data_IF_419607695737
#
_entry.id   IF_419607695737
#
_cell.length_a   1.000
_cell.length_b   1.000
_cell.length_c   1.000
_cell.angle_alpha   90.00
_cell.angle_beta   90.00
_cell.angle_gamma   90.00
#
_symmetry.space_group_name_H-M   'P 1'
#
loop_
_entity.id
_entity.type
_entity.pdbx_description
1 polymer ?
#
# COMPACT_ATOMS: atom_id res chain seq x y z
N UNK A 1 24.84 48.96 -26.54
CA UNK A 1 24.04 48.04 -26.55
C UNK A 1 24.25 46.87 -27.06
N UNK A 2 24.30 46.06 -25.65
CA UNK A 2 25.09 45.06 -25.44
C UNK A 2 24.22 43.49 -25.54
N UNK A 3 25.10 42.75 -26.14
CA UNK A 3 24.65 41.82 -26.66
C UNK A 3 24.31 40.52 -25.15
N UNK A 4 23.55 39.72 -25.48
CA UNK A 4 23.05 39.07 -24.45
C UNK A 4 22.51 37.85 -25.48
N UNK A 5 22.73 36.12 -25.04
CA UNK A 5 22.73 34.74 -25.74
C UNK A 5 21.72 34.27 -25.10
N UNK A 6 20.91 33.34 -26.03
CA UNK A 6 20.18 32.43 -25.92
C UNK A 6 19.60 31.99 -23.96
N UNK A 7 18.75 31.70 -23.37
CA UNK A 7 18.70 31.52 -22.29
C UNK A 7 18.16 29.78 -22.38
N UNK A 8 19.03 29.02 -21.53
CA UNK A 8 18.85 27.41 -21.35
C UNK A 8 17.72 27.69 -20.07
N UNK A 9 16.92 26.54 -20.53
CA UNK A 9 15.72 26.57 -19.53
C UNK A 9 16.83 24.61 -18.53
N UNK A 10 17.24 24.88 -17.74
CA UNK A 10 16.87 23.76 -16.97
C UNK A 10 15.98 23.32 -16.07
N UNK A 11 15.51 22.09 -16.80
CA UNK A 11 14.39 21.03 -15.95
C UNK A 11 15.51 20.46 -15.27
N UNK A 12 15.23 20.59 -13.70
CA UNK A 12 15.60 19.77 -13.17
C UNK A 12 14.76 18.28 -13.04
N UNK A 13 15.73 17.44 -13.72
CA UNK A 13 14.99 16.02 -13.41
C UNK A 13 15.37 15.48 -11.72
N UNK A 14 14.83 15.14 -11.39
CA UNK A 14 14.68 14.50 -10.77
C UNK A 14 15.22 13.08 -9.94
N UNK A 15 16.79 13.00 -9.73
CA UNK A 15 17.11 12.05 -9.83
C UNK A 15 16.86 10.81 -8.81
N UNK A 16 15.98 9.84 -9.40
CA UNK A 16 15.98 8.74 -8.70
C UNK A 16 17.00 7.81 -8.24
N UNK A 17 17.44 7.38 -6.64
CA UNK A 17 18.80 7.14 -6.93
C UNK A 17 18.26 5.15 -6.89
N UNK A 18 19.51 4.88 -7.44
CA UNK A 18 19.84 3.30 -7.98
C UNK A 18 20.09 2.55 -6.89
N UNK A 19 19.94 1.80 -6.20
CA UNK A 19 20.85 0.73 -5.19
C UNK A 19 21.42 -0.36 -6.23
N UNK A 20 22.46 -0.19 -6.24
CA UNK A 20 23.23 -1.10 -7.17
C UNK A 20 24.17 -1.39 -5.97
N UNK A 21 24.40 -2.76 -5.49
CA UNK A 21 25.74 -3.32 -4.40
C UNK A 21 25.86 -3.26 -2.97
N UNK A 22 25.85 -5.19 -3.05
CA UNK A 22 26.48 -5.30 -2.00
C UNK A 22 27.81 -5.09 -0.62
N UNK A 23 27.04 -4.71 0.12
CA UNK A 23 28.68 -3.80 1.12
C UNK A 23 28.50 -2.86 1.06
N UNK A 24 27.40 -1.72 1.36
CA UNK A 24 27.55 0.00 1.43
C UNK A 24 26.55 0.29 1.96
N UNK A 25 26.84 0.52 3.58
CA UNK A 25 25.71 1.78 3.90
C UNK A 25 25.54 3.02 2.85
N UNK A 26 24.37 3.34 2.93
CA UNK A 26 23.95 4.44 1.67
C UNK A 26 24.77 6.15 2.59
N UNK A 27 25.89 6.01 2.02
CA UNK A 27 26.57 7.86 1.99
C UNK A 27 25.63 8.24 1.14
N UNK A 28 24.74 9.27 1.23
CA UNK A 28 24.02 9.52 0.17
C UNK A 28 22.67 10.69 1.06
N UNK A 29 23.81 12.06 1.82
CA UNK A 29 22.60 13.02 1.68
C UNK A 29 22.15 12.59 2.78
N UNK A 30 22.84 13.01 4.30
CA UNK A 30 22.07 13.67 5.44
C UNK A 30 20.87 14.89 5.32
N UNK A 31 19.49 14.22 4.85
CA UNK A 31 18.85 15.46 5.41
C UNK A 31 18.84 15.20 6.71
N UNK A 32 18.60 17.17 7.15
CA UNK A 32 18.77 17.25 8.77
C UNK A 32 17.43 16.60 9.54
N UNK A 33 17.94 15.44 9.82
CA UNK A 33 17.02 14.09 10.77
C UNK A 33 17.37 14.92 12.55
N UNK A 34 16.26 15.73 12.68
CA UNK A 34 16.19 15.92 13.84
C UNK A 34 16.19 15.03 14.97
N UNK A 35 17.14 15.11 15.64
CA UNK A 35 16.81 14.20 16.60
C UNK A 35 16.01 13.77 17.42
N UNK A 36 15.56 12.79 18.27
CA UNK A 36 14.34 12.31 19.42
C UNK A 36 14.63 13.88 20.11
N UNK A 37 13.62 14.15 20.49
CA UNK A 37 13.32 15.14 21.50
C UNK A 37 13.44 14.38 22.68
N UNK A 38 14.95 14.80 23.67
CA UNK A 38 15.17 13.89 25.08
C UNK A 38 14.33 14.70 26.53
N UNK A 39 14.13 16.44 26.20
CA UNK A 39 13.43 17.04 27.03
C UNK A 39 11.63 16.95 27.35
N UNK A 40 11.65 16.11 26.61
CA UNK A 40 9.72 15.43 26.66
C UNK A 40 9.33 14.77 27.99
N UNK A 41 8.07 15.31 28.59
CA UNK A 41 7.86 13.96 29.22
C UNK A 41 7.62 13.18 28.59
N UNK A 42 8.13 11.58 28.82
CA UNK A 42 8.03 10.09 28.59
C UNK A 42 7.21 9.42 29.48
N UNK A 43 5.91 8.93 28.36
CA UNK A 43 5.09 8.03 28.79
C UNK A 43 4.99 6.74 28.08
N UNK A 44 5.22 5.74 28.88
CA UNK A 44 5.32 4.37 28.27
C UNK A 44 3.64 3.96 27.80
N UNK A 45 3.84 3.53 26.50
CA UNK A 45 2.63 3.01 25.52
C UNK A 45 1.86 1.69 26.48
N UNK A 46 1.01 1.25 27.07
CA UNK A 46 0.22 0.67 27.56
C UNK A 46 -1.07 0.20 27.11
N UNK A 47 -1.82 -0.74 26.38
CA UNK A 47 -2.42 -1.26 25.78
C UNK A 47 -3.88 -0.46 26.95
N UNK A 48 -4.77 0.32 26.36
CA UNK A 48 -5.89 1.00 27.13
C UNK A 48 -6.11 1.98 28.15
N UNK A 49 -4.61 2.03 28.20
CA UNK A 49 -4.44 3.32 29.02
C UNK A 49 -3.96 4.54 29.02
N UNK A 50 -3.87 4.36 28.03
CA UNK A 50 -3.11 6.05 27.40
C UNK A 50 -3.89 7.19 27.87
N UNK A 51 -5.21 7.31 27.67
CA UNK A 51 -6.37 8.44 28.12
C UNK A 51 -6.12 8.72 29.22
N UNK A 52 -5.76 8.04 30.08
CA UNK A 52 -5.62 9.05 31.68
C UNK A 52 -3.97 9.40 31.19
N UNK A 53 -3.55 9.07 31.37
CA UNK A 53 -1.90 9.49 31.11
C UNK A 53 -1.88 10.63 29.93
N UNK A 54 -2.48 11.08 28.91
CA UNK A 54 -3.05 12.21 28.56
C UNK A 54 -3.74 13.23 29.27
N UNK A 55 -4.79 12.64 29.88
CA UNK A 55 -5.78 13.53 30.70
C UNK A 55 -4.79 13.95 31.46
N UNK A 56 -4.15 13.42 32.28
CA UNK A 56 -3.13 13.52 33.44
C UNK A 56 -2.31 15.00 33.11
N UNK A 57 -1.62 14.68 31.75
CA UNK A 57 -0.57 15.27 31.44
C UNK A 57 -1.44 17.07 30.94
N UNK A 58 -2.56 16.69 30.19
CA UNK A 58 -3.35 18.32 29.67
C UNK A 58 -3.86 19.16 30.78
N UNK A 59 -4.17 18.11 32.05
CA UNK A 59 -4.22 19.25 33.26
C UNK A 59 -3.03 19.96 33.94
N UNK A 60 -1.73 19.52 33.69
CA UNK A 60 -0.87 19.65 34.27
C UNK A 60 0.02 20.44 33.00
N UNK A 61 -0.63 21.33 31.80
CA UNK A 61 -0.50 22.17 31.11
C UNK A 61 1.18 22.06 30.35
N UNK A 62 1.27 20.56 29.63
CA UNK A 62 2.38 19.51 29.24
C UNK A 62 1.98 19.53 27.98
N UNK A 63 1.93 20.54 27.19
CA UNK A 63 1.24 19.71 25.62
C UNK A 63 1.88 19.07 24.47
N UNK A 64 3.06 18.52 24.94
CA UNK A 64 3.34 18.33 24.26
C UNK A 64 4.38 16.87 25.30
N UNK A 65 4.20 15.81 24.33
CA UNK A 65 4.74 14.34 25.41
C UNK A 65 5.37 13.48 24.43
N UNK A 66 6.18 12.49 24.72
CA UNK A 66 6.80 11.75 24.01
C UNK A 66 6.34 10.11 24.68
N UNK A 67 5.97 9.23 23.43
CA UNK A 67 5.35 8.21 23.97
C UNK A 67 5.80 6.89 23.33
N UNK A 68 6.45 6.42 24.58
CA UNK A 68 7.55 5.21 24.39
C UNK A 68 6.40 3.80 23.87
N UNK A 69 6.68 3.01 22.89
CA UNK A 69 6.02 1.83 22.03
C UNK A 69 7.18 0.50 22.44
N UNK A 70 6.63 0.15 22.55
CA UNK A 70 7.33 -1.60 22.86
C UNK A 70 7.30 -2.13 21.11
N UNK A 71 8.74 -2.62 20.82
CA UNK A 71 8.04 -3.34 19.53
C UNK A 71 7.19 -4.39 19.11
N UNK A 72 6.85 -5.03 20.39
CA UNK A 72 5.25 -6.18 20.92
C UNK A 72 4.37 -5.83 20.82
N UNK A 73 4.13 -3.77 20.93
CA UNK A 73 2.70 -3.86 20.79
C UNK A 73 2.42 -3.35 19.72
N UNK A 74 3.54 -3.08 18.61
CA UNK A 74 3.43 -2.17 16.97
C UNK A 74 3.12 -3.53 16.22
N UNK A 75 2.12 -4.18 16.84
CA UNK A 75 1.31 -5.33 15.86
C UNK A 75 0.00 -5.15 14.94
N UNK A 76 -0.73 -5.86 14.45
CA UNK A 76 -1.78 -5.85 13.82
C UNK A 76 -2.35 -6.30 14.58
N UNK A 77 -1.83 -7.42 15.54
CA UNK A 77 -2.85 -8.41 16.68
C UNK A 77 -3.53 -7.64 17.69
N UNK A 78 -2.99 -6.55 17.52
CA UNK A 78 -3.54 -5.69 18.97
C UNK A 78 -4.90 -5.50 19.10
N UNK A 79 -5.62 -5.66 19.97
CA UNK A 79 -6.98 -5.67 20.04
C UNK A 79 -7.46 -4.28 20.15
N UNK A 80 -6.70 -3.20 20.19
CA UNK A 80 -7.38 -1.86 19.86
C UNK A 80 -7.57 -1.38 18.78
N UNK A 81 -6.30 -1.71 17.86
CA UNK A 81 -6.36 -1.68 16.20
C UNK A 81 -7.20 -2.80 15.74
N UNK A 82 -7.36 -3.99 16.27
CA UNK A 82 -8.37 -4.84 15.49
C UNK A 82 -9.95 -4.51 16.01
N UNK A 83 -10.06 -3.71 16.76
CA UNK A 83 -11.72 -3.21 16.88
C UNK A 83 -11.87 -1.64 16.64
N UNK A 84 -10.67 -1.19 15.92
CA UNK A 84 -10.89 0.42 15.32
C UNK A 84 -10.70 1.38 16.19
N UNK A 85 -10.33 0.76 17.81
CA UNK A 85 -11.05 2.33 18.38
C UNK A 85 -9.56 3.34 18.57
N UNK A 86 -10.25 4.03 17.41
CA UNK A 86 -9.96 5.71 16.90
C UNK A 86 -11.03 6.12 16.26
N UNK A 87 -10.97 7.46 16.50
CA UNK A 87 -12.08 8.76 16.55
C UNK A 87 -10.87 10.19 15.96
N UNK A 88 -11.30 10.58 14.63
CA UNK A 88 -11.10 11.49 13.88
C UNK A 88 -9.80 11.17 12.90
N UNK A 89 -9.77 12.29 12.68
CA UNK A 89 -8.64 12.34 11.51
C UNK A 89 -7.67 13.17 11.54
N UNK A 90 -6.55 12.91 11.69
CA UNK A 90 -5.26 13.93 11.93
C UNK A 90 -5.19 14.35 13.74
N UNK A 91 -6.48 14.93 14.10
CA UNK A 91 -6.86 15.11 14.94
C UNK A 91 -7.59 14.56 15.94
N UNK A 92 -7.13 13.42 16.88
CA UNK A 92 -7.64 12.26 17.56
C UNK A 92 -8.19 12.68 19.07
N UNK A 93 -9.56 11.91 19.53
CA UNK A 93 -9.51 11.63 20.95
C UNK A 93 -8.86 10.79 21.87
N UNK A 94 -8.74 11.62 22.67
CA UNK A 94 -7.79 10.99 24.13
C UNK A 94 -8.35 9.33 24.09
N UNK A 95 -9.24 8.93 24.16
CA UNK A 95 -9.51 7.30 23.78
C UNK A 95 -9.05 6.80 22.90
N UNK A 96 -8.33 7.50 21.74
CA UNK A 96 -8.38 6.40 20.48
C UNK A 96 -7.04 5.76 20.82
N UNK A 97 -6.55 5.02 20.31
CA UNK A 97 -5.47 3.86 20.74
C UNK A 97 -4.10 4.49 19.83
N UNK A 98 -3.23 4.61 20.02
CA UNK A 98 -1.96 5.48 19.37
C UNK A 98 -1.71 4.59 18.49
N UNK A 99 -1.38 3.29 18.74
CA UNK A 99 -1.35 2.61 18.26
C UNK A 99 -1.47 2.07 16.65
N UNK A 100 -3.53 2.32 16.62
CA UNK A 100 -3.90 2.47 15.88
C UNK A 100 -3.89 4.09 14.94
N UNK A 101 -3.52 4.43 15.68
CA UNK A 101 -3.38 6.46 14.97
C UNK A 101 -2.22 6.36 14.09
N UNK A 102 -0.93 5.31 14.54
CA UNK A 102 -0.32 5.45 13.67
C UNK A 102 -0.58 4.66 12.40
N UNK A 103 -0.95 3.43 12.63
CA UNK A 103 -1.46 3.18 11.21
C UNK A 103 -2.40 3.53 10.31
N UNK A 104 -3.22 4.65 10.95
CA UNK A 104 -3.97 5.23 10.24
C UNK A 104 -3.75 6.23 9.61
N UNK A 105 -2.19 6.89 10.27
CA UNK A 105 -1.19 7.96 9.87
C UNK A 105 -0.50 7.30 8.89
N UNK A 106 -0.03 5.98 8.68
CA UNK A 106 0.77 5.62 7.95
C UNK A 106 2.09 5.32 8.05
N UNK A 107 2.70 5.82 9.57
CA UNK A 107 3.84 5.36 9.86
C UNK A 107 4.23 4.01 9.64
N UNK A 108 3.47 3.15 10.05
CA UNK A 108 3.87 1.90 9.69
C UNK A 108 3.04 0.74 8.79
N UNK A 109 2.86 -0.22 8.81
CA UNK A 109 2.15 -1.23 7.85
C UNK A 109 1.32 -2.23 8.76
N UNK A 110 0.24 -1.77 8.37
CA UNK A 110 -0.87 -2.88 8.61
C UNK A 110 -0.67 -4.76 8.74
N UNK A 111 0.21 -4.60 7.69
CA UNK A 111 0.56 -6.43 7.07
C UNK A 111 1.60 -7.05 8.04
N UNK A 112 2.36 -5.83 9.19
CA UNK A 112 3.40 -6.49 10.49
C UNK A 112 2.50 -6.84 11.43
N UNK A 113 2.92 -8.70 11.12
CA UNK A 113 2.02 -9.57 11.80
C UNK A 113 3.50 -10.09 13.56
N UNK A 114 4.60 -9.65 12.62
CA UNK A 114 5.22 -9.73 13.88
C UNK A 114 6.35 -8.56 14.37
N UNK A 115 6.71 -8.47 15.56
CA UNK A 115 7.74 -7.09 15.78
C UNK A 115 9.32 -7.80 15.04
N UNK A 116 9.68 -6.55 14.84
CA UNK A 116 10.94 -6.68 13.90
C UNK A 116 12.17 -6.77 15.28
N UNK A 117 12.97 -7.82 14.93
CA UNK A 117 13.75 -8.08 16.01
C UNK A 117 15.40 -7.10 15.88
N UNK A 118 15.29 -6.29 14.89
CA UNK A 118 16.19 -5.14 14.82
C UNK A 118 15.94 -4.31 15.88
N UNK A 119 14.51 -4.02 15.87
CA UNK A 119 13.93 -2.74 17.03
C UNK A 119 14.34 -2.83 18.11
N UNK A 120 14.38 -1.95 19.04
CA UNK A 120 14.70 -1.64 20.27
C UNK A 120 13.31 -0.93 21.23
N UNK A 121 12.72 0.12 20.27
CA UNK A 121 11.81 0.83 20.58
C UNK A 121 11.32 1.79 19.68
N UNK A 122 9.77 2.02 19.57
CA UNK A 122 9.05 3.57 19.13
C UNK A 122 9.25 3.93 19.74
N UNK A 123 8.98 5.80 19.74
CA UNK A 123 9.00 6.75 20.05
C UNK A 123 7.55 7.36 19.15
N UNK A 124 6.81 8.11 19.80
CA UNK A 124 5.64 8.82 18.99
C UNK A 124 5.50 10.13 19.92
N UNK A 125 6.11 11.27 19.26
CA UNK A 125 5.84 12.81 19.90
C UNK A 125 4.27 13.35 19.50
N UNK A 126 3.96 13.13 20.50
CA UNK A 126 2.02 13.68 20.42
C UNK A 126 1.72 15.32 21.37
N UNK A 127 1.18 16.06 20.09
CA UNK A 127 0.52 17.07 21.00
C UNK A 127 -0.61 17.19 21.92
N UNK A 128 -0.67 17.04 22.85
CA UNK A 128 -2.18 17.21 23.67
C UNK A 128 -2.86 18.94 23.03
N UNK A 129 -4.44 18.54 22.79
CA UNK A 129 -4.94 19.91 21.86
C UNK A 129 -6.07 19.74 22.95
N UNK A 130 -6.90 21.29 22.93
CA UNK A 130 -8.68 21.38 23.65
C UNK A 130 -9.40 20.24 22.67
N UNK A 131 -10.41 19.91 23.35
CA UNK A 131 -11.57 19.03 22.80
C UNK A 131 -12.09 19.42 21.96
N UNK A 132 -12.26 19.19 20.83
CA UNK A 132 -12.93 19.57 19.58
C UNK A 132 -14.46 18.77 19.25
N UNK A 133 -15.52 19.70 19.00
CA UNK A 133 -17.19 19.73 18.87
C UNK A 133 -17.29 18.32 18.08
N UNK A 134 -16.58 18.39 17.12
CA UNK A 134 -16.79 17.05 16.06
C UNK A 134 -15.47 16.70 15.68
N UNK A 135 -15.42 15.24 15.46
CA UNK A 135 -14.41 14.64 14.83
C UNK A 135 -14.85 13.75 13.21
N UNK A 136 -14.06 14.17 12.25
CA UNK A 136 -14.69 13.35 11.22
C UNK A 136 -14.15 11.92 10.95
N UNK A 137 -14.65 11.15 10.22
CA UNK A 137 -14.38 9.77 9.58
C UNK A 137 -13.13 9.90 8.65
N UNK A 138 -12.84 9.14 8.40
CA UNK A 138 -11.24 8.76 7.24
C UNK A 138 -11.19 7.45 6.90
N UNK A 139 -11.17 7.25 5.77
CA UNK A 139 -10.67 5.80 5.21
C UNK A 139 -9.11 5.86 4.50
N UNK A 140 -7.91 5.77 5.42
CA UNK A 140 -6.62 6.20 4.96
C UNK A 140 -5.67 4.85 5.09
N UNK A 141 -4.73 4.54 4.58
CA UNK A 141 -3.86 3.38 4.93
C UNK A 141 -4.37 1.57 5.35
N UNK A 142 -5.67 1.80 4.61
CA UNK A 142 -6.55 0.64 5.01
C UNK A 142 -7.10 0.79 6.66
N UNK A 143 -6.85 1.59 7.24
CA UNK A 143 -7.66 1.79 8.45
C UNK A 143 -8.64 2.76 8.52
N UNK A 144 -10.09 2.32 8.98
CA UNK A 144 -11.05 3.26 8.83
C UNK A 144 -11.05 4.01 10.39
N UNK A 145 -11.30 5.41 10.54
CA UNK A 145 -11.36 6.45 11.85
C UNK A 145 -12.46 6.05 11.74
N UNK A 146 -13.50 6.20 13.22
CA UNK A 146 -14.91 6.76 13.67
C UNK A 146 -15.05 8.32 13.46
N UNK A 147 -16.49 8.62 13.11
CA UNK A 147 -16.74 9.95 13.81
C UNK A 147 -17.37 10.40 14.86
N UNK A 148 -17.14 11.20 15.46
CA UNK A 148 -17.50 11.54 16.58
C UNK A 148 -17.99 12.94 16.71
N UNK A 149 -19.31 13.62 17.52
CA UNK A 149 -20.43 14.60 16.75
C UNK A 149 -20.43 15.01 18.48
N UNK A 150 -19.21 15.06 19.08
CA UNK A 150 -19.91 15.58 20.95
C UNK A 150 -18.83 16.20 21.41
N UNK A 151 -18.50 16.94 21.81
CA UNK A 151 -17.68 17.20 22.87
C UNK A 151 -17.35 16.25 24.08
N UNK A 152 -15.90 16.08 24.00
CA UNK A 152 -15.12 15.49 24.83
C UNK A 152 -14.98 15.83 26.30
N UNK A 153 -14.67 15.47 27.55
CA UNK A 153 -14.07 15.85 28.40
C UNK A 153 -12.83 15.65 28.95
N UNK A 154 -12.05 15.04 27.87
CA UNK A 154 -10.89 14.92 28.20
C UNK A 154 -10.10 15.74 27.33
N UNK A 155 -8.83 15.65 26.42
CA UNK A 155 -8.31 16.16 25.52
C UNK A 155 -8.33 15.57 24.13
N UNK A 156 -7.77 16.51 22.63
CA UNK A 156 -7.59 15.95 21.75
C UNK A 156 -6.20 15.74 21.87
N UNK A 157 -5.50 14.66 21.11
CA UNK A 157 -4.08 14.79 20.66
C UNK A 157 -3.93 14.59 19.10
N UNK A 158 -2.79 14.87 18.48
CA UNK A 158 -2.09 14.91 17.02
C UNK A 158 -1.08 14.46 17.61
N UNK A 159 -0.51 13.77 16.34
CA UNK A 159 0.75 12.62 16.67
C UNK A 159 1.05 13.72 15.30
N UNK A 160 2.74 14.38 16.25
CA UNK A 160 3.82 15.33 15.35
C UNK A 160 4.74 14.28 14.42
N UNK A 161 5.07 13.86 15.47
CA UNK A 161 5.96 12.90 15.04
C UNK A 161 6.22 11.15 15.15
N UNK A 162 6.98 10.54 14.41
CA UNK A 162 7.64 8.93 15.44
C UNK A 162 8.80 8.18 14.51
N UNK A 163 9.44 8.18 15.84
CA UNK A 163 10.89 7.38 15.26
C UNK A 163 11.15 5.99 15.57
N UNK A 164 11.69 5.30 15.55
CA UNK A 164 12.11 4.04 15.62
C UNK A 164 14.11 4.22 16.11
N UNK A 165 14.03 2.96 17.25
CA UNK A 165 15.07 2.93 17.50
C UNK A 165 15.77 1.80 17.28
N UNK A 166 16.84 1.31 16.81
CA UNK A 166 17.42 -0.29 16.49
C UNK A 166 17.82 -1.14 17.51
N UNK A 167 18.09 -2.06 18.11
CA UNK A 167 19.15 -2.65 18.96
C UNK A 167 20.72 -2.21 19.31
N UNK A 168 21.03 -1.46 18.15
CA UNK A 168 22.37 -1.05 18.04
C UNK A 168 22.36 0.83 18.15
N UNK A 169 20.84 1.07 18.46
CA UNK A 169 20.87 2.27 18.83
C UNK A 169 20.88 3.35 18.10
N UNK A 170 20.82 2.70 16.65
CA UNK A 170 20.65 4.08 15.60
C UNK A 170 19.01 4.12 15.52
N UNK A 171 18.95 5.74 15.49
CA UNK A 171 17.58 6.14 15.47
C UNK A 171 17.12 6.56 14.00
N UNK A 172 15.84 6.47 13.58
CA UNK A 172 15.19 6.78 11.82
C UNK A 172 14.10 7.57 12.66
N UNK A 173 13.95 8.38 11.83
CA UNK A 173 12.35 9.19 11.95
C UNK A 173 11.72 8.37 10.74
N UNK A 174 10.68 7.89 10.98
CA UNK A 174 9.80 7.37 10.26
C UNK A 174 8.77 8.49 10.03
N UNK A 175 8.51 8.58 8.70
CA UNK A 175 7.45 9.63 7.66
C UNK A 175 6.16 8.84 8.07
N UNK A 176 5.14 10.26 8.18
CA UNK A 176 3.76 9.81 7.94
C UNK A 176 3.15 9.25 6.22
N UNK A 177 2.26 9.34 6.24
CA UNK A 177 1.99 8.74 4.78
C UNK A 177 0.54 9.76 4.42
N UNK A 178 0.79 10.84 4.14
CA UNK A 178 -0.44 11.86 4.51
C UNK A 178 -1.54 11.72 3.06
N UNK A 179 -0.59 11.24 1.56
CA UNK A 179 -1.58 10.96 0.64
C UNK A 179 -1.56 9.24 0.83
N UNK A 180 -2.90 8.97 -0.11
CA UNK A 180 -3.56 7.53 -0.48
C UNK A 180 -2.61 7.07 -1.56
N UNK A 181 -1.22 7.65 -1.84
CA UNK A 181 0.15 7.34 -2.42
C UNK A 181 -0.17 6.01 -2.46
N UNK A 182 0.03 4.74 -2.62
CA UNK A 182 0.01 3.63 -3.04
C UNK A 182 1.57 3.34 -2.64
N UNK A 183 1.77 2.29 -1.77
CA UNK A 183 3.34 1.81 -1.58
C UNK A 183 3.10 1.05 -2.50
N UNK A 184 3.68 1.62 -3.68
CA UNK A 184 4.41 0.90 -5.39
C UNK A 184 5.38 -0.20 -4.46
N UNK A 185 4.85 -1.00 -4.51
CA UNK A 185 4.98 -2.19 -3.86
C UNK A 185 6.15 -2.97 -4.94
N UNK A 186 7.31 -3.22 -4.74
CA UNK A 186 7.71 -3.81 -5.89
C UNK A 186 7.26 -5.00 -6.19
N UNK A 187 7.58 -5.24 -7.55
CA UNK A 187 6.45 -5.87 -8.75
C UNK A 187 7.21 -6.97 -8.55
N UNK A 188 8.22 -7.19 -7.24
CA UNK A 188 8.54 -9.00 -6.73
C UNK A 188 8.37 -8.87 -5.34
N UNK A 189 7.65 -9.91 -5.63
CA UNK A 189 6.99 -10.47 -3.87
C UNK A 189 7.74 -11.84 -3.95
N UNK A 190 8.75 -12.13 -2.93
CA UNK A 190 9.39 -13.74 -2.47
C UNK A 190 8.43 -14.13 -2.65
N UNK A 191 8.54 -15.09 -2.82
CA UNK A 191 7.55 -16.90 -2.82
C UNK A 191 7.98 -16.91 -1.17
N UNK A 192 6.94 -15.72 -0.43
CA UNK A 192 7.08 -16.62 0.81
C UNK A 192 6.00 -18.20 1.11
N UNK A 193 6.54 -18.91 1.74
CA UNK A 193 5.82 -19.96 2.03
C UNK A 193 4.22 -19.33 2.53
N UNK A 194 4.07 -19.40 1.34
CA UNK A 194 2.22 -19.31 1.84
C UNK A 194 1.86 -20.27 2.92
N UNK A 195 0.99 -19.82 4.22
CA UNK A 195 0.70 -20.16 4.85
C UNK A 195 0.09 -21.21 5.36
N UNK A 196 0.80 -22.23 5.39
CA UNK A 196 0.76 -23.73 5.13
C UNK A 196 -0.81 -24.21 6.07
N UNK A 197 -1.56 -24.00 5.57
CA UNK A 197 -2.85 -24.70 6.45
C UNK A 197 -2.92 -26.04 6.12
N UNK A 198 -2.66 -27.26 7.16
CA UNK A 198 -2.85 -28.43 7.60
C UNK A 198 -4.91 -28.70 7.60
N UNK A 199 -5.36 -28.63 6.14
CA UNK A 199 -7.02 -28.83 6.37
C UNK A 199 -7.15 -30.46 7.11
N UNK A 200 -7.52 -30.58 7.53
CA UNK A 200 -7.83 -31.80 9.11
C UNK A 200 -8.30 -33.09 8.32
N UNK A 201 -8.50 -32.69 6.88
CA UNK A 201 -9.14 -33.88 6.20
C UNK A 201 -8.58 -34.40 4.81
N UNK A 202 -7.20 -35.21 4.98
CA UNK A 202 -6.90 -36.29 4.45
C UNK A 202 -6.31 -37.69 4.53
N UNK A 203 -6.57 -38.76 5.04
CA UNK A 203 -6.40 -39.94 5.33
C UNK A 203 -5.73 -40.26 3.81
N UNK A 204 -4.73 -40.32 3.23
CA UNK A 204 -4.03 -40.44 2.09
C UNK A 204 -3.36 -40.03 1.15
N UNK A 205 -2.12 -40.24 1.11
CA UNK A 205 -0.61 -40.16 0.80
C UNK A 205 -1.07 -39.57 -1.10
N UNK A 206 -0.84 -38.56 -1.23
CA UNK A 206 -0.39 -37.56 -2.19
C UNK A 206 0.12 -35.93 -1.69
N UNK A 207 1.57 -35.99 -2.68
CA UNK A 207 2.67 -34.44 -2.37
C UNK A 207 1.43 -33.77 -1.48
N UNK A 208 1.49 -32.83 -1.00
CA UNK A 208 0.89 -31.64 0.05
C UNK A 208 1.72 -30.27 -0.72
N UNK A 209 0.67 -29.95 -1.96
CA UNK A 209 1.10 -28.88 -2.46
C UNK A 209 0.35 -27.94 -1.31
N UNK A 210 1.14 -26.72 -0.96
CA UNK A 210 0.57 -25.93 -0.08
C UNK A 210 -0.57 -25.22 -0.55
N UNK A 211 -1.83 -25.32 -0.06
CA UNK A 211 -2.65 -24.45 -0.60
C UNK A 211 -2.72 -22.56 -0.35
N UNK A 212 -2.47 -22.17 -1.71
CA UNK A 212 -2.78 -20.64 -1.07
C UNK A 212 -3.87 -20.22 -0.53
N UNK A 213 -3.93 -19.25 0.26
CA UNK A 213 -5.42 -18.94 0.63
C UNK A 213 -5.73 -18.22 -0.40
N UNK A 214 -6.42 -17.94 -1.46
CA UNK A 214 -7.10 -17.35 -1.88
C UNK A 214 -8.28 -17.13 -1.52
N UNK A 215 -8.60 -15.51 -1.22
CA UNK A 215 -9.92 -14.76 -1.08
C UNK A 215 -10.58 -14.80 -2.23
N UNK A 216 -11.69 -15.28 -2.86
CA UNK A 216 -12.29 -15.18 -3.94
C UNK A 216 -13.84 -14.53 -3.42
N UNK A 217 -13.75 -13.28 -4.79
CA UNK A 217 -14.83 -12.00 -4.84
C UNK A 217 -15.57 -12.55 -5.76
N UNK A 218 -17.02 -11.78 -5.29
CA UNK A 218 -18.13 -11.78 -6.97
C UNK A 218 -18.02 -10.55 -7.98
N UNK A 219 -17.41 -10.76 -9.59
CA UNK A 219 -17.12 -9.64 -10.35
C UNK A 219 -18.00 -8.95 -10.40
N UNK A 220 -18.55 -8.18 -10.92
CA UNK A 220 -19.01 -7.64 -11.83
C UNK A 220 -20.77 -8.25 -12.38
N UNK A 221 -20.41 -9.39 -12.61
CA UNK A 221 -21.41 -10.03 -13.36
C UNK A 221 -21.82 -11.67 -12.58
N UNK A 222 -21.07 -11.21 -10.95
CA UNK A 222 -21.69 -12.39 -10.50
C UNK A 222 -21.09 -13.54 -10.81
N UNK A 223 -19.92 -13.99 -11.03
CA UNK A 223 -18.97 -14.91 -11.16
C UNK A 223 -17.80 -15.01 -10.26
N UNK A 224 -17.03 -15.87 -9.81
CA UNK A 224 -16.35 -15.80 -8.83
C UNK A 224 -14.69 -15.96 -9.40
N UNK A 225 -13.85 -14.34 -9.01
CA UNK A 225 -12.55 -13.54 -9.43
C UNK A 225 -11.83 -13.90 -8.07
N UNK A 226 -10.32 -13.53 -8.06
CA UNK A 226 -9.73 -13.34 -7.08
C UNK A 226 -9.75 -12.36 -6.58
N UNK A 227 -9.65 -11.73 -5.27
CA UNK A 227 -9.40 -10.69 -4.90
C UNK A 227 -7.93 -10.20 -5.37
N UNK A 228 -7.82 -8.76 -5.88
CA UNK A 228 -7.16 -7.81 -6.06
C UNK A 228 -6.27 -7.72 -4.70
N UNK A 229 -4.95 -8.39 -5.04
CA UNK A 229 -3.72 -8.28 -4.35
C UNK A 229 -2.29 -8.29 -4.22
N UNK A 230 -1.45 -7.65 -4.38
CA UNK A 230 0.09 -7.62 -4.45
C UNK A 230 0.39 -8.76 -4.38
N UNK A 231 0.53 -10.09 -3.79
CA UNK A 231 0.79 -11.49 -3.86
C UNK A 231 0.50 -12.35 -5.03
N UNK A 232 -1.18 -11.74 -5.73
CA UNK A 232 -1.38 -12.33 -6.70
C UNK A 232 -0.61 -11.55 -8.08
N UNK A 233 0.13 -10.43 -8.27
CA UNK A 233 -0.23 -9.49 -9.22
C UNK A 233 1.87 -9.50 -9.41
N UNK A 234 2.47 -9.48 -7.94
CA UNK A 234 3.54 -9.47 -7.91
C UNK A 234 4.24 -11.08 -8.58
N UNK A 235 5.38 -10.75 -9.57
CA UNK A 235 6.90 -11.14 -9.88
C UNK A 235 7.00 -12.51 -8.56
N UNK A 236 6.92 -13.71 -8.78
CA UNK A 236 7.85 -14.54 -8.05
C UNK A 236 9.01 -15.19 -8.02
N UNK A 237 10.08 -14.55 -8.19
CA UNK A 237 10.75 -15.07 -8.50
C UNK A 237 12.14 -14.01 -9.75
N UNK A 238 13.21 -14.97 -9.77
CA UNK A 238 13.88 -13.93 -10.89
C UNK A 238 14.07 -14.53 -12.37
N UNK A 239 13.25 -15.22 -12.84
CA UNK A 239 13.06 -16.39 -13.45
C UNK A 239 12.14 -15.52 -14.42
N UNK A 240 11.92 -14.83 -15.59
CA UNK A 240 11.03 -14.89 -16.77
C UNK A 240 9.65 -15.93 -16.65
N UNK A 241 9.81 -16.43 -16.86
CA UNK A 241 9.08 -17.59 -16.53
C UNK A 241 7.70 -17.63 -15.01
N UNK A 242 8.61 -16.65 -14.07
CA UNK A 242 7.56 -16.36 -12.96
C UNK A 242 7.40 -14.53 -12.92
N UNK A 243 7.56 -13.91 -14.24
CA UNK A 243 7.57 -12.51 -13.96
C UNK A 243 5.71 -12.31 -14.41
N UNK A 244 5.22 -11.23 -14.04
CA UNK A 244 3.75 -11.03 -14.33
C UNK A 244 3.84 -10.47 -15.95
N UNK A 245 4.74 -9.38 -16.11
CA UNK A 245 5.35 -9.36 -17.56
C UNK A 245 5.46 -10.04 -18.69
N UNK A 246 5.81 -11.54 -17.98
CA UNK A 246 6.07 -11.98 -19.23
C UNK A 246 5.02 -13.45 -19.44
N UNK A 247 4.23 -13.23 -18.19
CA UNK A 247 2.97 -13.63 -18.35
C UNK A 247 1.98 -13.10 -18.87
N UNK A 248 1.45 -11.63 -19.26
CA UNK A 248 1.16 -10.79 -19.84
C UNK A 248 1.22 -10.95 -21.49
N UNK A 249 2.16 -11.74 -22.33
CA UNK A 249 2.34 -12.27 -23.70
C UNK A 249 1.22 -13.15 -23.93
N UNK A 250 1.10 -14.15 -23.01
CA UNK A 250 0.06 -15.65 -23.33
C UNK A 250 -0.92 -15.10 -22.59
N UNK A 251 -1.24 -14.44 -21.59
CA UNK A 251 -2.71 -14.09 -20.89
C UNK A 251 -3.40 -12.48 -21.31
N UNK A 252 -4.38 -12.08 -20.52
CA UNK A 252 -4.46 -10.92 -20.29
C UNK A 252 -5.35 -10.57 -19.42
N UNK A 253 -4.45 -9.60 -18.72
CA UNK A 253 -5.28 -9.26 -17.12
C UNK A 253 -6.58 -8.62 -16.96
N UNK A 254 -7.26 -8.51 -16.54
CA UNK A 254 -8.85 -8.27 -16.20
C UNK A 254 -8.68 -7.56 -14.65
N UNK A 255 -8.98 -5.96 -14.53
CA UNK A 255 -9.16 -5.33 -13.48
C UNK A 255 -10.35 -4.88 -12.96
N UNK A 256 -11.14 -5.11 -11.72
CA UNK A 256 -12.34 -4.16 -11.95
C UNK A 256 -11.89 -3.84 -10.40
N UNK A 257 -12.63 -1.91 -10.55
CA UNK A 257 -13.18 -1.45 -9.34
C UNK A 257 -14.33 -1.62 -8.78
N UNK A 258 -15.28 -0.69 -8.19
CA UNK A 258 -17.33 -1.03 -7.78
C UNK A 258 -17.59 -1.06 -8.64
N UNK A 259 -17.14 -0.37 -9.92
CA UNK A 259 -18.70 -0.12 -11.27
C UNK A 259 -17.39 -0.10 -12.58
N UNK A 260 -16.41 -0.24 -13.07
CA UNK A 260 -15.95 -0.65 -14.23
C UNK A 260 -14.92 -1.52 -14.19
N UNK A 261 -14.54 -1.76 -15.84
CA UNK A 261 -13.72 -3.41 -15.46
C UNK A 261 -12.89 -2.49 -16.86
N UNK A 262 -11.21 -2.95 -16.53
CA UNK A 262 -10.07 -2.45 -16.98
C UNK A 262 -9.86 -4.10 -17.77
N UNK A 263 -8.81 -3.78 -18.47
CA UNK A 263 -7.90 -4.60 -19.26
C UNK A 263 -6.18 -4.28 -19.48
N UNK A 264 -5.41 -4.96 -19.22
CA UNK A 264 -4.34 -4.89 -19.14
C UNK A 264 -3.58 -6.23 -20.51
N UNK A 265 -3.52 -5.45 -21.62
CA UNK A 265 -3.06 -6.39 -22.77
C UNK A 265 -1.49 -6.34 -23.23
N UNK A 266 -0.95 -7.43 -23.90
CA UNK A 266 0.37 -6.93 -24.45
C UNK A 266 0.53 -6.68 -25.90
N UNK A 267 0.69 -5.26 -26.38
CA UNK A 267 0.47 -4.41 -27.13
C UNK A 267 2.05 -5.08 -28.39
N UNK A 268 2.80 -5.46 -27.60
CA UNK A 268 4.05 -5.88 -29.10
C UNK A 268 5.28 -5.77 -28.03
N UNK A 269 6.40 -5.90 -28.76
CA UNK A 269 7.75 -5.26 -28.78
C UNK A 269 8.37 -4.63 -29.55
N UNK A 270 8.82 -3.42 -28.82
CA UNK A 270 9.52 -2.04 -29.66
C UNK A 270 10.59 -2.36 -29.50
N UNK A 271 11.23 -2.05 -30.26
CA UNK A 271 12.60 -1.53 -30.74
C UNK A 271 13.41 -0.49 -30.39
N UNK A 272 13.79 -0.22 -28.96
CA UNK A 272 14.36 0.92 -28.56
C UNK A 272 16.05 0.93 -28.77
N UNK A 273 17.03 2.04 -28.56
CA UNK A 273 18.17 2.55 -28.69
C UNK A 273 18.80 0.96 -27.96
N UNK A 274 18.03 0.80 -26.50
CA UNK A 274 18.88 0.21 -25.44
C UNK A 274 18.14 -1.47 -25.45
N UNK A 275 17.62 -1.59 -25.99
CA UNK A 275 17.01 -3.47 -26.99
C UNK A 275 15.83 -3.73 -27.25
N UNK A 276 15.35 -4.61 -26.90
CA UNK A 276 13.47 -4.89 -26.84
C UNK A 276 12.68 -4.61 -26.16
N UNK A 277 12.11 -3.77 -25.96
CA UNK A 277 11.02 -3.12 -24.32
C UNK A 277 9.44 -3.82 -25.02
N UNK A 278 8.66 -4.39 -24.06
CA UNK A 278 7.45 -5.11 -24.57
C UNK A 278 6.85 -3.64 -23.44
N UNK A 279 5.29 -3.39 -24.80
CA UNK A 279 4.97 -2.30 -24.63
C UNK A 279 3.11 -3.44 -24.52
N UNK A 280 2.62 -2.67 -23.63
CA UNK A 280 1.53 -2.80 -22.76
C UNK A 280 0.26 -1.76 -23.26
N UNK A 281 -1.09 -2.33 -23.33
CA UNK A 281 -2.51 -1.46 -23.47
C UNK A 281 -3.36 -1.35 -21.97
N UNK A 282 -3.14 -0.42 -21.54
CA UNK A 282 -4.60 -0.64 -20.53
C UNK A 282 -5.84 0.42 -21.31
N UNK A 283 -6.91 -0.63 -21.39
CA UNK A 283 -7.93 -0.19 -21.66
C UNK A 283 -8.97 -0.59 -20.91
N UNK A 284 -10.28 0.49 -20.85
CA UNK A 284 -11.44 0.36 -20.25
C UNK A 284 -12.35 -0.67 -20.64
N UNK A 285 -13.32 -1.32 -20.56
CA UNK A 285 -14.37 -2.45 -21.13
C UNK A 285 -15.36 -1.28 -21.25
N UNK A 286 -16.26 -0.69 -22.37
CA UNK A 286 -16.90 -0.38 -22.37
C UNK A 286 -18.51 -0.86 -21.77
N UNK A 287 -18.56 -2.42 -21.52
CA UNK A 287 -19.43 -2.90 -21.12
C UNK A 287 -18.96 -3.98 -20.12
N UNK A 288 -19.84 -4.62 -19.10
CA UNK A 288 -19.57 -5.67 -18.20
C UNK A 288 -19.68 -6.97 -18.97
N UNK A 289 -18.86 -8.03 -19.31
CA UNK A 289 -19.30 -9.08 -20.23
C UNK A 289 -19.03 -10.07 -19.41
N UNK A 290 -19.98 -11.45 -18.65
CA UNK A 290 -19.26 -12.63 -18.44
C UNK A 290 -18.12 -13.47 -19.40
N UNK A 291 -17.36 -14.32 -17.80
CA UNK A 291 -15.88 -14.58 -18.85
C UNK A 291 -15.96 -15.55 -20.40
N UNK A 292 -17.58 -15.89 -20.19
CA UNK A 292 -17.99 -16.93 -21.49
C UNK A 292 -18.42 -16.11 -22.88
N UNK A 293 -18.60 -14.47 -22.15
CA UNK A 293 -18.94 -13.96 -23.77
C UNK A 293 -17.43 -13.20 -23.78
N UNK A 294 -16.88 -12.91 -23.10
CA UNK A 294 -15.22 -12.31 -23.21
C UNK A 294 -14.66 -12.94 -24.37
N UNK A 295 -14.45 -14.53 -23.45
CA UNK A 295 -13.92 -15.59 -24.74
C UNK A 295 -14.45 -15.66 -26.14
N UNK A 296 -15.73 -15.44 -26.63
CA UNK A 296 -16.39 -15.48 -27.50
C UNK A 296 -15.82 -14.63 -28.48
N UNK A 297 -15.87 -13.20 -27.99
CA UNK A 297 -15.28 -11.94 -28.28
C UNK A 297 -13.76 -12.16 -28.82
N UNK A 298 -13.14 -12.57 -27.90
CA UNK A 298 -11.62 -12.68 -28.01
C UNK A 298 -11.28 -11.76 -26.67
N UNK A 299 -9.84 -12.76 -26.31
CA UNK A 299 -9.11 -12.13 -25.52
C UNK A 299 -7.41 -11.58 -25.96
N UNK A 300 -7.35 -10.36 -26.08
CA UNK A 300 -7.63 -9.06 -25.57
C UNK A 300 -9.25 -9.04 -26.21
N UNK A 301 -9.89 -7.84 -25.42
CA UNK A 301 -11.36 -7.85 -26.54
C UNK A 301 -11.13 -6.57 -27.29
N UNK A 302 -11.73 -7.11 -28.81
CA UNK A 302 -11.69 -6.18 -30.04
C UNK A 302 -12.01 -4.63 -29.64
N UNK A 303 -11.88 -3.51 -30.29
CA UNK A 303 -11.72 -2.50 -30.01
C UNK A 303 -13.45 -1.62 -29.94
N UNK A 304 -14.57 -2.30 -30.64
CA UNK A 304 -15.80 -2.36 -30.37
C UNK A 304 -16.33 -2.08 -28.81
N UNK A 305 -16.00 -3.28 -28.21
CA UNK A 305 -16.06 -3.56 -26.62
C UNK A 305 -14.59 -3.20 -25.74
N UNK A 306 -13.60 -2.36 -25.90
CA UNK A 306 -12.81 -2.01 -25.17
C UNK A 306 -12.06 -0.79 -25.84
N UNK A 307 -12.33 0.32 -24.71
CA UNK A 307 -11.42 2.02 -25.44
C UNK A 307 -10.28 1.59 -24.81
N UNK A 308 -8.72 1.88 -25.41
CA UNK A 308 -7.75 2.19 -24.52
C UNK A 308 -7.54 3.79 -24.05
N UNK A 309 -7.24 3.18 -22.57
CA UNK A 309 -7.10 4.47 -21.47
C UNK A 309 -5.87 5.14 -21.99
N UNK A 310 -4.84 4.22 -22.52
CA UNK A 310 -3.12 4.96 -21.71
C UNK A 310 -2.78 3.65 -22.89
N UNK A 311 -2.17 3.59 -23.71
CA UNK A 311 -1.06 3.15 -24.88
C UNK A 311 0.11 3.24 -25.02
N UNK A 312 1.04 2.54 -25.35
CA UNK A 312 2.44 2.11 -25.74
C UNK A 312 3.10 2.48 -24.22
N UNK A 313 2.45 1.49 -23.20
CA UNK A 313 2.98 1.38 -22.11
C UNK A 313 4.18 0.44 -21.55
N UNK A 314 5.36 1.33 -21.05
CA UNK A 314 6.57 0.39 -20.54
C UNK A 314 5.97 -0.30 -19.07
N UNK A 315 6.22 -1.27 -19.38
CA UNK A 315 6.44 -2.01 -17.89
C UNK A 315 6.56 -1.18 -16.77
N UNK A 316 7.60 -0.28 -16.66
CA UNK A 316 7.82 0.56 -15.37
C UNK A 316 6.63 1.73 -15.35
N UNK A 317 5.70 2.21 -16.35
CA UNK A 317 5.07 3.14 -16.04
C UNK A 317 3.38 2.13 -15.37
N UNK A 318 3.56 1.07 -15.48
CA UNK A 318 2.73 0.44 -14.07
C UNK A 318 2.98 0.13 -13.18
N UNK A 319 2.61 0.86 -12.10
CA UNK A 319 3.22 0.64 -10.99
C UNK A 319 1.45 0.56 -9.83
N UNK A 320 2.09 -1.21 -9.46
CA UNK A 320 1.52 -1.72 -8.59
C UNK A 320 1.47 -1.32 -7.40
N UNK A 321 0.39 -1.51 -6.34
CA UNK A 321 0.04 -0.90 -5.11
C UNK A 321 -1.13 -2.09 -4.43
N UNK A 322 -1.01 -1.54 -3.17
CA UNK A 322 -1.88 -2.58 -2.01
C UNK A 322 -3.39 -2.20 -2.60
N UNK A 323 -4.41 -2.83 -3.14
CA UNK A 323 -5.69 -2.07 -3.63
C UNK A 323 -5.42 -0.93 -4.55
N UNK A 324 -4.66 -0.37 -5.00
CA UNK A 324 -4.48 0.05 -6.11
C UNK A 324 -3.26 -0.32 -7.39
N UNK A 325 -3.55 0.34 -8.49
CA UNK A 325 -2.67 0.77 -9.58
C UNK A 325 -2.48 1.88 -10.40
N UNK A 326 -1.61 2.34 -10.22
CA UNK A 326 -1.52 3.46 -11.07
C UNK A 326 -0.57 3.69 -12.53
N UNK A 327 -1.31 4.05 -13.38
CA UNK A 327 -0.89 4.13 -14.90
C UNK A 327 -0.48 5.41 -15.10
N UNK A 328 0.60 6.46 -15.49
CA UNK A 328 1.19 7.82 -16.09
C UNK A 328 0.81 8.14 -14.51
N UNK A 329 0.94 7.89 -13.40
CA UNK A 329 0.14 9.37 -12.82
C UNK A 329 -1.44 8.92 -12.30
N UNK A 330 -1.74 8.30 -12.79
CA UNK A 330 -3.67 8.07 -12.93
C UNK A 330 -3.73 6.93 -12.04
N UNK A 331 -4.46 7.35 -10.28
CA UNK A 331 -4.53 6.20 -10.01
C UNK A 331 -5.54 5.15 -10.03
N UNK A 332 -5.98 4.30 -9.90
CA UNK A 332 -6.98 3.15 -10.00
C UNK A 332 -7.16 2.28 -8.51
N UNK A 333 -8.40 2.35 -7.82
CA UNK A 333 -8.98 1.75 -6.82
C UNK A 333 -8.94 0.03 -6.96
N UNK A 334 -8.50 -0.76 -7.35
CA UNK A 334 -8.52 -2.33 -7.76
C UNK A 334 -8.87 -3.35 -6.53
N UNK A 335 -10.45 -3.71 -6.85
CA UNK A 335 -11.12 -4.80 -5.97
C UNK A 335 -10.56 -6.13 -6.36
N UNK A 336 -10.47 -6.49 -7.26
CA UNK A 336 -10.83 -7.99 -8.00
C UNK A 336 -9.76 -7.59 -9.42
N UNK A 337 -9.31 -9.08 -9.24
CA UNK A 337 -8.74 -9.30 -10.58
C UNK A 337 -8.79 -10.69 -11.61
N UNK A 338 -8.46 -10.82 -12.38
CA UNK A 338 -8.35 -12.32 -12.84
C UNK A 338 -7.61 -12.53 -14.34
N UNK A 339 -6.62 -13.34 -14.56
CA UNK A 339 -5.90 -13.56 -15.80
C UNK A 339 -6.62 -14.64 -16.63
N UNK A 340 -6.84 -14.22 -17.91
CA UNK A 340 -7.47 -15.11 -18.72
C UNK A 340 -6.47 -15.09 -20.30
N UNK A 341 -6.62 -16.11 -20.61
CA UNK A 341 -5.92 -17.09 -21.82
C UNK A 341 -6.04 -16.33 -22.96
N UNK A 342 -5.06 -15.45 -23.67
CA UNK A 342 -5.43 -14.65 -25.13
C UNK A 342 -6.12 -15.72 -26.51
N UNK A 343 -7.29 -15.44 -26.78
CA UNK A 343 -7.76 -16.71 -27.80
C UNK A 343 -8.43 -15.12 -28.62
N UNK A 344 -8.87 -15.88 -30.63
CA UNK A 344 -9.31 -15.27 -31.03
C UNK A 344 -10.74 -15.08 -30.56
N UNK A 345 -11.45 -14.24 -31.08
CA UNK A 345 -12.75 -14.43 -31.28
C UNK A 345 -13.98 -15.12 -31.87
N UNK A 346 -14.15 -16.49 -31.47
CA UNK A 346 -14.93 -17.02 -32.63
C UNK A 346 -15.42 -16.16 -33.71
N UNK A 347 -15.25 -15.90 -34.57
CA UNK A 347 -15.90 -15.31 -35.62
C UNK A 347 -17.60 -16.31 -35.99
N UNK A 348 -18.52 -15.26 -35.42
CA UNK A 348 -19.63 -15.89 -35.91
C UNK A 348 -19.64 -16.03 -37.81
N UNK A 349 -19.52 -17.51 -37.87
CA UNK A 349 -19.77 -17.68 -39.58
C UNK A 349 -21.35 -17.24 -39.94
#
# INVERSE_FOLDING_TARGET
MSKRPPGELEGQQGKVARLDGANGLPQGQVTDVKPLPRELPTVQYKEGRLAKDFIFHWKNDKPSLLVLISPEQMVGSNKQVKSRQLWGEDIYTDDSDLVAVLLHLGYYASNNTASNPLVARFYAQVTLLPPQEQYTSCFRNAVRSRSWFSTIEGCSYKVERCWMVTRSGKQLELQPRADDCAITHPTFALSSSDRQMNTRSTTGSSRNKPLTEVTVLYNLCNEPWLKYSMSSIADRGLKSSQWTSSRLREECLYLETSRLRFELSYAGTATTEEGQADNYTFAQCKRVLPVSAVRGLGVPLPAGEAEPVEENLTWDEIQWANMSMTVRGKQYKMLRMHFMPRCKGSQAQ
#
